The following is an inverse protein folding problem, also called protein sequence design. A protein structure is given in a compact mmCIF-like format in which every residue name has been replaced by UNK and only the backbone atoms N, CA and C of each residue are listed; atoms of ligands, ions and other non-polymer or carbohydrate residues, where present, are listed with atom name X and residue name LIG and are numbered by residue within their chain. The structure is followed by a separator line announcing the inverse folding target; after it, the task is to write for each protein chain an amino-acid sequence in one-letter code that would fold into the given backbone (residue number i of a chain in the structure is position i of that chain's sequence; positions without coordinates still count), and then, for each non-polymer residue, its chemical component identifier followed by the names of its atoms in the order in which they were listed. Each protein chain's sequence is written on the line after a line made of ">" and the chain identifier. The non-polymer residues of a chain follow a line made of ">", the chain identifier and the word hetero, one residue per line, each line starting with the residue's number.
data_IF_563163756355
#
_entry.id   IF_563163756355
#
_cell.length_a   1.000
_cell.length_b   1.000
_cell.length_c   1.000
_cell.angle_alpha   90.00
_cell.angle_beta   90.00
_cell.angle_gamma   90.00
#
_symmetry.space_group_name_H-M   'P 1'
#
loop_
_entity.id
_entity.type
_entity.pdbx_description
1 polymer ?
#
# COMPACT_ATOMS: atom_id res chain seq x y z
N UNK A 1 -8.00 -25.56 -10.39
CA UNK A 1 -8.68 -24.34 -9.72
C UNK A 1 -7.67 -24.47 -8.60
N UNK A 2 -6.56 -23.60 -8.97
CA UNK A 2 -5.96 -23.70 -7.84
C UNK A 2 -6.07 -23.02 -7.48
N UNK A 3 -6.11 -22.94 -5.51
CA UNK A 3 -6.09 -21.93 -4.82
C UNK A 3 -5.04 -21.13 -4.79
N UNK A 4 -5.49 -19.45 -4.86
CA UNK A 4 -4.26 -18.43 -4.53
C UNK A 4 -3.88 -18.99 -3.65
N UNK A 5 -2.61 -19.49 -2.76
CA UNK A 5 -1.92 -19.86 -1.29
C UNK A 5 -1.67 -18.53 -0.89
N UNK A 6 -1.76 -18.50 0.65
CA UNK A 6 -1.14 -17.64 1.52
C UNK A 6 0.04 -17.05 1.03
N UNK A 7 0.03 -15.91 -0.05
CA UNK A 7 1.64 -15.50 -0.07
C UNK A 7 1.04 -14.08 1.22
N UNK A 8 1.69 -14.68 1.77
CA UNK A 8 2.31 -13.54 2.96
C UNK A 8 2.84 -12.72 2.56
N UNK A 9 2.55 -11.51 2.28
CA UNK A 9 3.52 -10.04 2.03
C UNK A 9 3.85 -9.68 2.98
N UNK A 10 5.28 -10.20 2.96
CA UNK A 10 6.13 -9.48 3.98
C UNK A 10 6.47 -8.27 4.00
N UNK A 11 6.83 -7.68 4.96
CA UNK A 11 6.30 -6.32 5.18
C UNK A 11 7.84 -5.43 4.57
N UNK A 12 9.40 -6.92 3.98
CA UNK A 12 9.84 -6.38 3.20
C UNK A 12 10.18 -6.49 1.86
N UNK A 13 9.20 -5.03 1.32
CA UNK A 13 9.69 -5.23 -0.06
C UNK A 13 10.87 -3.99 -0.24
N UNK A 14 12.30 -4.58 -0.37
CA UNK A 14 13.39 -4.26 0.06
C UNK A 14 13.76 -2.85 -1.07
N UNK A 15 12.97 -2.50 -2.11
CA UNK A 15 12.42 -1.14 -2.75
C UNK A 15 12.58 -0.36 -2.37
N UNK A 16 13.49 0.53 -1.99
CA UNK A 16 13.38 2.13 -1.27
C UNK A 16 12.21 2.70 -1.91
N UNK A 17 11.06 3.81 -1.26
CA UNK A 17 10.11 4.38 -2.34
C UNK A 17 10.52 5.43 -3.12
N UNK A 18 10.39 5.72 -4.02
CA UNK A 18 11.14 7.20 -4.96
C UNK A 18 10.41 8.14 -3.84
N UNK A 19 9.11 7.95 -3.64
CA UNK A 19 8.33 9.37 -2.80
C UNK A 19 7.45 8.80 -1.90
N UNK A 20 7.62 9.15 -1.00
CA UNK A 20 6.66 9.08 0.30
C UNK A 20 5.73 9.97 1.28
N UNK A 21 4.82 9.53 1.64
CA UNK A 21 3.76 10.31 1.94
C UNK A 21 2.66 9.88 3.17
N UNK A 22 2.95 10.53 4.45
CA UNK A 22 2.10 10.46 5.32
C UNK A 22 0.93 11.10 5.78
N UNK A 23 -0.13 10.78 5.72
CA UNK A 23 -1.57 11.49 6.21
C UNK A 23 -2.51 10.78 7.36
N UNK A 24 -3.24 11.42 8.22
CA UNK A 24 -4.19 10.96 8.82
C UNK A 24 -5.30 11.37 7.94
N UNK A 25 -5.82 10.42 8.35
CA UNK A 25 -7.78 9.84 7.53
C UNK A 25 -7.99 11.56 8.32
N UNK A 26 -9.16 12.03 7.58
CA UNK A 26 -10.31 12.77 7.81
C UNK A 26 -11.82 12.95 8.24
N UNK A 27 -11.76 11.12 7.97
CA UNK A 27 -13.24 10.87 7.52
C UNK A 27 -13.18 9.74 8.44
N UNK A 28 -12.52 9.21 8.59
CA UNK A 28 -12.12 7.44 9.50
C UNK A 28 -11.24 7.91 10.80
N UNK A 29 -11.99 8.03 11.87
CA UNK A 29 -11.05 7.92 12.88
C UNK A 29 -10.04 7.15 13.29
N UNK A 30 -8.65 7.53 13.85
CA UNK A 30 -7.58 6.77 14.12
C UNK A 30 -6.72 6.28 13.00
N UNK A 31 -7.09 6.63 11.87
CA UNK A 31 -6.89 5.44 10.10
C UNK A 31 -5.34 6.64 9.79
N UNK A 32 -4.36 6.30 9.34
CA UNK A 32 -3.73 6.53 8.67
C UNK A 32 -3.14 5.71 7.07
N UNK A 33 -3.00 7.01 6.58
CA UNK A 33 -2.51 6.22 5.41
C UNK A 33 -0.96 6.55 4.96
N UNK A 34 -0.11 5.27 4.18
CA UNK A 34 1.02 5.71 3.89
C UNK A 34 0.86 5.79 2.09
N UNK A 35 1.22 6.61 1.63
CA UNK A 35 1.15 6.39 -0.16
C UNK A 35 3.26 6.25 -0.18
N UNK A 36 2.97 5.59 -1.05
CA UNK A 36 4.42 5.02 -1.72
C UNK A 36 4.03 5.05 -3.39
N UNK A 37 5.40 5.59 -3.78
CA UNK A 37 5.85 4.93 -5.36
C UNK A 37 6.89 4.26 -5.21
N UNK A 38 6.39 3.00 -5.51
CA UNK A 38 7.68 2.03 -5.19
C UNK A 38 7.66 1.20 -6.51
N UNK A 39 8.56 0.98 -7.07
CA UNK A 39 9.08 0.52 -9.15
C UNK A 39 8.09 1.02 -9.33
N UNK A 40 7.90 2.45 -9.47
CA UNK A 40 7.08 3.05 -10.99
C UNK A 40 5.62 3.28 -10.14
N UNK A 41 5.06 1.99 -9.31
CA UNK A 41 3.67 1.76 -9.25
C UNK A 41 3.37 2.78 -7.34
N UNK A 42 2.09 3.32 -7.74
CA UNK A 42 1.41 3.80 -6.75
C UNK A 42 1.22 2.78 -5.53
N UNK A 43 1.58 2.82 -4.48
CA UNK A 43 0.82 2.03 -3.11
C UNK A 43 0.28 2.81 -2.23
N UNK A 44 -0.63 1.75 -1.74
CA UNK A 44 -1.36 2.76 -0.65
C UNK A 44 -1.35 1.66 0.78
N UNK A 45 -0.43 2.13 1.37
CA UNK A 45 -0.96 1.32 3.26
C UNK A 45 -2.21 1.84 3.75
N UNK A 46 -2.92 1.34 4.44
CA UNK A 46 -3.96 1.59 4.96
C UNK A 46 -3.80 1.70 6.67
N UNK A 47 -3.91 1.94 7.75
CA UNK A 47 -3.53 1.57 9.14
C UNK A 47 -5.10 1.85 9.46
N UNK A 48 -5.39 0.70 10.09
CA UNK A 48 -6.85 0.96 10.53
C UNK A 48 -6.54 0.58 12.09
N UNK A 49 -7.09 1.12 13.14
CA UNK A 49 -7.55 0.64 14.26
C UNK A 49 -8.20 -0.19 14.90
N UNK A 50 -7.80 -1.04 15.70
CA UNK A 50 -8.37 -2.23 16.27
C UNK A 50 -9.28 -2.73 17.58
N UNK A 51 -9.84 -2.77 17.81
CA UNK A 51 -10.98 -3.07 19.22
C UNK A 51 -9.72 -4.02 20.00
N UNK A 52 -8.69 -4.72 19.61
CA UNK A 52 -7.67 -6.10 20.00
C UNK A 52 -6.69 -5.27 21.12
N UNK A 53 -6.94 -4.38 21.58
CA UNK A 53 -6.07 -3.44 22.25
C UNK A 53 -5.83 -1.97 22.16
N UNK A 54 -5.26 -1.11 23.50
CA UNK A 54 -5.07 0.16 23.08
C UNK A 54 -4.04 0.66 21.92
N UNK A 55 -3.51 0.17 20.99
CA UNK A 55 -2.53 0.25 20.24
C UNK A 55 -2.29 -0.93 19.49
N UNK A 56 -3.39 -1.46 19.10
CA UNK A 56 -3.32 -2.36 17.52
C UNK A 56 -3.77 -1.67 16.41
N UNK A 57 -2.90 -1.90 15.42
CA UNK A 57 -3.41 -1.54 14.19
C UNK A 57 -3.84 -2.66 13.25
N UNK A 58 -4.80 -2.84 12.13
CA UNK A 58 -4.61 -3.56 11.21
C UNK A 58 -3.98 -2.89 9.88
N UNK A 59 -3.11 -3.39 8.60
CA UNK A 59 -2.50 -2.99 7.97
C UNK A 59 -2.93 -3.22 6.34
N UNK A 60 -3.38 -2.80 5.63
CA UNK A 60 -3.71 -2.99 4.05
C UNK A 60 -2.83 -2.54 3.45
N UNK A 61 -2.47 -3.31 2.71
CA UNK A 61 -1.92 -2.75 1.48
C UNK A 61 -2.82 -2.85 0.18
N UNK A 62 -3.43 -1.95 -0.27
CA UNK A 62 -3.95 -1.20 -1.70
C UNK A 62 -3.13 -0.75 -2.56
N UNK A 63 -3.43 -1.88 -4.07
CA UNK A 63 -2.48 -1.27 -5.40
C UNK A 63 -3.76 -1.47 -6.18
N UNK A 64 -3.57 -0.61 -7.29
CA UNK A 64 -4.07 -0.18 -8.66
C UNK A 64 -4.33 -1.83 -9.20
N UNK A 65 -5.48 -2.45 -9.32
CA UNK A 65 -5.24 -3.67 -10.22
C UNK A 65 -4.46 -3.44 -12.01
N UNK A 66 -4.44 -4.43 -12.38
CA UNK A 66 -3.55 -4.49 -13.86
C UNK A 66 -5.45 -4.13 -14.83
N UNK A 67 -6.08 -3.89 -14.31
CA UNK A 67 -7.41 -4.00 -15.26
C UNK A 67 -7.88 -2.16 -15.12
N UNK A 68 -7.61 -1.44 -14.35
CA UNK A 68 -7.38 -0.15 -13.77
C UNK A 68 -6.32 0.74 -15.04
N UNK A 69 -6.92 1.23 -15.92
CA UNK A 69 -6.47 2.23 -16.97
C UNK A 69 -5.26 3.33 -15.66
N UNK A 70 -5.96 3.56 -14.52
CA UNK A 70 -4.72 4.32 -14.01
C UNK A 70 -3.52 3.56 -13.36
N UNK A 71 -3.56 2.35 -13.56
CA UNK A 71 -2.27 1.74 -13.43
C UNK A 71 -0.99 1.73 -14.62
N UNK A 72 -1.81 1.67 -15.85
CA UNK A 72 -0.79 1.41 -17.08
C UNK A 72 -0.14 3.32 -16.93
N UNK A 73 -1.71 4.16 -16.81
CA UNK A 73 -1.49 5.41 -17.14
C UNK A 73 0.16 5.75 -16.03
N UNK A 74 -0.48 5.72 -14.70
CA UNK A 74 0.82 6.58 -13.63
C UNK A 74 2.04 5.66 -13.83
N UNK A 75 2.23 4.39 -14.27
CA UNK A 75 3.74 3.41 -14.74
C UNK A 75 4.39 4.44 -15.66
N UNK A 76 3.62 4.56 -16.85
CA UNK A 76 4.12 5.17 -18.10
C UNK A 76 4.44 6.81 -17.83
N UNK A 77 3.65 7.55 -17.19
CA UNK A 77 4.15 8.73 -17.08
C UNK A 77 5.19 9.20 -16.12
N UNK A 78 5.65 8.09 -14.63
CA UNK A 78 6.25 7.96 -14.10
C UNK A 78 7.64 7.32 -14.85
N UNK A 79 7.83 6.77 -15.76
CA UNK A 79 8.55 6.07 -16.22
C UNK A 79 9.48 7.19 -17.46
N UNK A 80 8.20 8.53 -17.78
CA UNK A 80 8.23 9.29 -19.29
C UNK A 80 9.53 10.22 -18.50
N UNK A 81 10.72 10.27 -19.04
CA UNK A 81 11.91 11.56 -19.75
C UNK A 81 11.66 13.09 -20.51
N UNK A 82 11.18 14.03 -20.31
CA UNK A 82 10.74 14.78 -21.00
C UNK A 82 12.37 15.66 -20.97
N UNK A 83 11.27 16.69 -21.81
CA UNK A 83 12.80 18.10 -21.73
C UNK A 83 13.29 18.77 -20.28
N UNK A 84 14.30 19.46 -20.32
CA UNK A 84 15.10 20.45 -19.30
C UNK A 84 13.74 20.79 -18.82
N UNK A 85 13.00 21.61 -18.78
CA UNK A 85 12.07 21.99 -18.26
C UNK A 85 11.06 21.11 -17.82
N UNK A 86 10.22 19.84 -18.26
CA UNK A 86 9.58 19.09 -17.71
C UNK A 86 9.88 18.34 -16.66
N UNK A 87 11.35 18.12 -16.37
CA UNK A 87 11.84 17.25 -15.49
C UNK A 87 12.36 18.23 -14.19
N UNK A 88 12.16 19.27 -14.34
CA UNK A 88 11.97 20.30 -13.32
C UNK A 88 10.87 20.64 -12.35
N UNK A 89 9.88 20.12 -12.51
CA UNK A 89 8.64 20.03 -12.82
C UNK A 89 8.07 18.44 -12.47
N UNK A 90 8.96 17.45 -12.99
CA UNK A 90 8.67 16.23 -12.78
C UNK A 90 8.27 15.63 -11.65
N UNK A 91 8.87 15.57 -10.57
CA UNK A 91 8.53 15.33 -9.05
C UNK A 91 7.31 15.69 -8.12
N UNK A 92 7.43 17.03 -8.08
CA UNK A 92 6.39 17.86 -7.68
C UNK A 92 4.82 17.14 -8.22
N UNK A 93 5.10 16.93 -9.88
CA UNK A 93 3.93 16.25 -10.62
C UNK A 93 3.59 15.35 -10.05
N UNK A 94 4.57 14.36 -9.97
CA UNK A 94 4.44 13.04 -9.38
C UNK A 94 3.92 12.51 -8.36
N UNK A 95 4.57 13.20 -7.15
CA UNK A 95 3.83 13.64 -5.86
C UNK A 95 2.32 13.89 -6.19
N UNK A 96 1.64 14.81 -6.76
CA UNK A 96 0.33 15.87 -7.09
C UNK A 96 -0.52 14.36 -7.80
N UNK A 97 0.07 13.42 -9.01
CA UNK A 97 -0.70 12.25 -9.39
C UNK A 97 -0.71 11.23 -8.50
N UNK A 98 -0.10 11.15 -7.31
CA UNK A 98 -0.07 10.07 -6.04
C UNK A 98 -0.85 10.56 -5.54
N UNK A 99 -1.29 11.93 -5.16
CA UNK A 99 -2.48 11.96 -4.12
C UNK A 99 -3.87 12.04 -4.80
N UNK A 100 -3.80 12.11 -6.43
CA UNK A 100 -5.01 12.06 -7.17
C UNK A 100 -5.24 10.44 -7.38
N UNK A 101 -4.27 9.92 -7.44
CA UNK A 101 -4.68 7.92 -7.60
C UNK A 101 -4.89 7.97 -5.85
N UNK A 102 -3.93 8.01 -5.03
CA UNK A 102 -4.50 7.88 -3.37
C UNK A 102 -6.07 8.37 -2.99
N UNK A 103 -6.37 8.97 -3.85
CA UNK A 103 -7.63 9.79 -3.45
C UNK A 103 -8.94 8.05 -3.89
N UNK A 104 -8.68 8.14 -4.97
CA UNK A 104 -9.61 7.03 -6.02
C UNK A 104 -9.52 5.70 -5.51
N UNK A 105 -7.91 5.51 -4.77
CA UNK A 105 -7.90 3.82 -3.72
C UNK A 105 -8.41 3.85 -2.79
N UNK A 106 -8.75 4.73 -1.99
CA UNK A 106 -9.19 5.70 -1.02
C UNK A 106 -10.57 5.20 -0.95
N UNK A 107 -10.87 5.65 -1.98
CA UNK A 107 -12.93 5.80 -1.89
C UNK A 107 -12.87 4.43 -2.39
N UNK A 108 -12.43 3.71 -3.33
CA UNK A 108 -12.69 2.44 -3.51
C UNK A 108 -12.63 1.46 -2.23
N UNK A 109 -11.43 1.40 -1.53
CA UNK A 109 -11.51 0.69 -0.32
C UNK A 109 -12.24 0.35 0.78
N UNK A 110 -12.70 2.11 1.03
CA UNK A 110 -13.76 2.36 2.01
C UNK A 110 -14.72 2.14 1.25
N UNK A 111 -15.37 1.83 0.00
CA UNK A 111 -16.91 1.15 -0.63
C UNK A 111 -16.89 0.04 -0.76
N UNK A 112 -15.73 -0.72 -0.31
CA UNK A 112 -15.61 -2.57 0.38
C UNK A 112 -15.83 -3.09 1.14
N UNK A 113 -15.88 -4.35 1.18
CA UNK A 113 -16.29 -5.07 2.36
C UNK A 113 -15.34 -5.30 3.01
N UNK A 114 -14.78 -4.65 4.39
CA UNK A 114 -13.51 -5.09 5.12
C UNK A 114 -13.40 -6.19 5.63
N UNK A 115 -14.69 -7.33 5.80
CA UNK A 115 -14.90 -8.22 6.20
C UNK A 115 -15.04 -9.25 5.89
N UNK A 116 -15.73 -9.02 4.70
CA UNK A 116 -15.56 -10.00 3.88
C UNK A 116 -14.50 -10.25 2.32
N UNK A 117 -13.31 -9.01 2.95
CA UNK A 117 -12.19 -8.64 1.82
C UNK A 117 -12.64 -8.59 0.52
N UNK A 118 -13.44 -7.99 0.14
CA UNK A 118 -14.25 -7.76 -1.17
C UNK A 118 -14.36 -6.72 -1.71
N UNK A 119 -13.88 -5.61 -3.14
CA UNK A 119 -13.57 -4.71 -3.01
C UNK A 119 -13.70 -4.43 -4.90
N UNK A 120 -14.10 -3.21 -4.99
CA UNK A 120 -14.16 -2.96 -6.40
C UNK A 120 -13.33 -3.31 -7.31
N UNK A 121 -13.13 -3.88 -8.56
CA UNK A 121 -12.12 -4.95 -9.26
C UNK A 121 -11.38 -3.54 -9.53
N UNK A 122 -11.94 -2.83 -9.70
CA UNK A 122 -10.04 -1.51 -10.10
C UNK A 122 -9.22 -1.52 -8.68
N UNK A 123 -9.36 -2.09 -7.50
CA UNK A 123 -8.47 -2.11 -6.79
C UNK A 123 -8.01 -3.87 -6.17
N UNK A 124 -6.76 -3.92 -5.88
CA UNK A 124 -6.55 -5.27 -5.48
C UNK A 124 -6.11 -4.61 -3.71
N UNK A 125 -6.31 -5.41 -2.69
CA UNK A 125 -5.94 -5.66 -1.66
C UNK A 125 -6.00 -6.76 -0.73
N UNK A 126 -4.34 -6.09 0.05
CA UNK A 126 -3.60 -7.57 0.61
C UNK A 126 -3.75 -6.78 2.55
N UNK A 127 -4.15 -7.91 2.96
CA UNK A 127 -3.55 -7.56 4.55
C UNK A 127 -2.26 -8.01 4.89
N UNK A 128 -1.77 -7.14 5.49
CA UNK A 128 -0.25 -7.37 5.99
C UNK A 128 -0.51 -7.46 7.68
N UNK A 129 -0.23 -9.05 7.90
CA UNK A 129 -0.20 -9.45 8.68
C UNK A 129 0.90 -8.95 9.38
N UNK A 130 1.03 -8.04 11.02
CA UNK A 130 1.75 -7.59 11.59
C UNK A 130 2.25 -8.63 12.83
N UNK A 131 1.70 -10.29 12.43
CA UNK A 131 2.47 -10.99 13.67
C UNK A 131 2.91 -12.16 12.99
N UNK A 132 4.22 -12.25 13.12
CA UNK A 132 5.21 -13.43 13.07
C UNK A 132 6.15 -13.31 13.07
N UNK A 133 6.98 -12.01 14.43
CA UNK A 133 8.69 -12.02 14.43
C UNK A 133 8.60 -12.46 15.82
N UNK A 134 7.96 -12.85 16.80
CA UNK A 134 8.52 -12.91 18.14
C UNK A 134 8.60 -14.94 18.70
N UNK A 135 8.11 -15.82 17.26
CA UNK A 135 8.47 -17.43 17.64
C UNK A 135 9.61 -18.16 17.40
N UNK A 136 10.80 -17.69 16.86
CA UNK A 136 11.75 -18.26 16.05
C UNK A 136 12.75 -17.98 16.51
N UNK A 137 12.98 -17.54 17.62
CA UNK A 137 14.49 -16.96 18.39
C UNK A 137 14.26 -18.23 19.43
N UNK A 138 13.98 -19.11 19.92
CA UNK A 138 13.37 -19.56 21.22
C UNK A 138 14.06 -21.27 20.95
N UNK A 139 15.03 -21.66 20.28
CA UNK A 139 15.25 -22.99 19.84
C UNK A 139 16.80 -23.35 19.19
N UNK A 140 17.83 -22.23 20.28
CA UNK A 140 19.10 -22.97 20.22
C UNK A 140 20.10 -22.58 21.62
N UNK A 141 19.43 -23.11 22.48
CA UNK A 141 20.68 -22.86 23.34
C UNK A 141 20.49 -24.30 24.53
N UNK A 142 21.06 -25.46 23.91
CA UNK A 142 21.49 -26.71 24.69
C UNK A 142 22.42 -27.22 23.94
N UNK A 143 23.68 -26.89 24.45
CA UNK A 143 25.20 -27.35 24.38
C UNK A 143 25.94 -26.94 25.75
N UNK A 144 26.35 -27.09 26.69
CA UNK A 144 27.51 -27.12 27.85
C UNK A 144 26.81 -28.32 28.82
#
# INVERSE_FOLDING_TARGET
>A
MERPEDRSYSYESDSVPEVSIFQASRDHYGVFYRLDIIDRQPELRIMVPTDKGDTMMDIYLVRLSGISPLSVGFVEMAAYEGSSAYEQAREATLQHMLYAVAEMMKLLFWSGDLQRMTFPPEIEVYPLSLHNDKKTRRGRSGLL
#
